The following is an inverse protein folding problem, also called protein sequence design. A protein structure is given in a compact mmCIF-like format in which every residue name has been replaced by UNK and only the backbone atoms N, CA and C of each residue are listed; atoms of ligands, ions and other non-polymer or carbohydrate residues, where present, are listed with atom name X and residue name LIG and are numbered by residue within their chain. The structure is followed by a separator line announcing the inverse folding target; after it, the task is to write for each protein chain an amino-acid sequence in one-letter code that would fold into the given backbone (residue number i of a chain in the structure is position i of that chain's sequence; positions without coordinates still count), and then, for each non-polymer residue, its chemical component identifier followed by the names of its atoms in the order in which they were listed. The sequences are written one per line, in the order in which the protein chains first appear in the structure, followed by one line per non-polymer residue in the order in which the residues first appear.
data_IF_868214074910
#
_entry.id   IF_868214074910
#
_cell.length_a   1.000
_cell.length_b   1.000
_cell.length_c   1.000
_cell.angle_alpha   90.00
_cell.angle_beta   90.00
_cell.angle_gamma   90.00
#
_symmetry.space_group_name_H-M   'P 1'
#
loop_
_entity.id
_entity.type
_entity.pdbx_description
1 polymer ?
#
# COMPACT_ATOMS: atom_id res chain seq x y z
N UNK A 1 9.97 26.58 25.99
CA UNK A 1 11.33 26.09 26.79
C UNK A 1 11.98 24.29 25.92
N UNK A 2 13.28 24.20 26.23
CA UNK A 2 14.19 23.69 25.90
C UNK A 2 13.44 22.99 24.26
N UNK A 3 14.34 23.20 23.43
CA UNK A 3 15.64 23.03 23.24
C UNK A 3 17.01 21.74 24.24
N UNK A 4 17.32 20.89 22.61
CA UNK A 4 18.66 20.47 22.58
C UNK A 4 18.82 20.24 21.53
N UNK A 5 20.32 20.60 21.10
CA UNK A 5 20.83 19.74 19.72
C UNK A 5 22.08 19.17 20.00
N UNK A 6 22.99 18.87 18.70
CA UNK A 6 24.13 17.87 18.80
C UNK A 6 24.03 16.37 19.73
N UNK A 7 24.95 15.56 19.24
CA UNK A 7 26.22 15.55 18.48
C UNK A 7 26.14 14.68 16.93
N UNK A 8 26.92 14.88 15.64
CA UNK A 8 27.95 15.78 15.48
C UNK A 8 29.28 15.61 15.90
N UNK A 9 30.07 15.03 14.48
CA UNK A 9 31.68 14.90 14.13
C UNK A 9 32.34 13.69 15.72
N UNK A 10 32.87 12.70 14.69
CA UNK A 10 34.23 12.89 14.53
C UNK A 10 34.91 11.85 13.21
N UNK A 11 36.59 11.13 13.45
CA UNK A 11 36.97 12.08 12.58
C UNK A 11 38.52 11.58 12.28
N UNK A 12 39.24 11.19 11.38
CA UNK A 12 40.27 10.40 10.77
C UNK A 12 39.80 9.05 10.86
N UNK A 13 40.72 8.14 10.05
CA UNK A 13 41.87 8.44 8.74
C UNK A 13 42.98 7.74 9.27
N UNK A 14 43.33 5.91 8.78
CA UNK A 14 44.91 5.94 9.22
C UNK A 14 45.14 5.56 7.76
N UNK A 15 46.28 5.49 6.64
CA UNK A 15 47.34 5.39 5.52
C UNK A 15 48.28 3.78 6.35
N UNK A 16 48.18 3.18 5.75
CA UNK A 16 49.73 2.20 5.34
C UNK A 16 49.17 1.11 4.97
N UNK A 17 50.02 0.95 4.08
CA UNK A 17 51.48 -0.02 3.74
C UNK A 17 50.72 -1.83 4.35
N UNK A 18 50.82 -2.64 3.27
CA UNK A 18 51.67 -4.33 3.47
C UNK A 18 52.03 -4.62 1.97
N UNK A 19 53.35 -4.59 2.18
CA UNK A 19 54.02 -5.25 1.25
C UNK A 19 54.11 -6.74 1.65
N UNK A 20 54.10 -7.35 0.40
CA UNK A 20 54.72 -8.72 0.30
C UNK A 20 54.65 -9.46 -1.48
N UNK A 21 55.48 -9.04 -1.80
CA UNK A 21 57.59 -10.10 -1.35
C UNK A 21 57.64 -11.59 -1.01
N UNK A 22 58.04 -12.41 -1.71
CA UNK A 22 57.90 -13.10 -2.24
C UNK A 22 58.36 -13.27 -3.60
N UNK A 23 59.69 -13.29 -4.53
CA UNK A 23 60.56 -14.45 -4.08
C UNK A 23 60.24 -15.27 -4.98
N UNK A 24 60.68 -16.29 -5.33
CA UNK A 24 60.67 -17.51 -6.13
C UNK A 24 60.54 -17.67 -7.66
N UNK A 25 61.89 -18.51 -8.12
CA UNK A 25 62.02 -18.46 -9.60
C UNK A 25 62.73 -17.48 -10.46
N UNK A 26 63.55 -17.62 -11.01
CA UNK A 26 64.62 -18.48 -11.71
C UNK A 26 64.39 -19.51 -12.60
N UNK A 27 65.10 -19.53 -13.64
CA UNK A 27 65.04 -20.55 -14.68
C UNK A 27 64.15 -20.77 -15.77
N UNK A 28 63.95 -19.88 -16.45
CA UNK A 28 64.04 -20.45 -17.80
C UNK A 28 64.35 -19.32 -19.06
N UNK A 29 65.28 -19.08 -18.84
CA UNK A 29 66.31 -18.00 -20.42
C UNK A 29 67.32 -18.16 -20.73
N UNK A 30 67.68 -19.34 -21.08
CA UNK A 30 69.35 -20.11 -21.60
C UNK A 30 68.73 -21.27 -22.13
N UNK A 31 68.81 -21.35 -23.65
CA UNK A 31 68.75 -22.54 -24.35
C UNK A 31 69.02 -22.27 -26.02
N UNK A 32 68.61 -20.97 -26.10
CA UNK A 32 69.13 -20.77 -27.65
C UNK A 32 69.93 -19.91 -28.05
N UNK A 33 71.13 -19.66 -27.91
CA UNK A 33 72.03 -18.27 -28.35
C UNK A 33 73.50 -19.36 -28.28
N UNK A 34 73.27 -20.15 -29.14
CA UNK A 34 74.91 -21.15 -29.24
C UNK A 34 75.15 -21.36 -30.59
N UNK A 35 74.78 -20.95 -32.13
CA UNK A 35 75.36 -21.83 -32.73
C UNK A 35 76.14 -20.14 -34.02
N UNK A 36 77.16 -19.84 -33.64
CA UNK A 36 77.52 -19.07 -35.09
C UNK A 36 79.20 -19.08 -34.96
N UNK A 37 79.83 -19.25 -36.00
CA UNK A 37 81.72 -18.93 -36.59
C UNK A 37 82.78 -19.81 -36.05
N UNK A 38 83.62 -20.25 -36.88
CA UNK A 38 84.43 -20.98 -36.44
C UNK A 38 84.75 -21.98 -37.54
N UNK A 39 85.46 -22.37 -38.30
CA UNK A 39 86.60 -21.63 -39.07
C UNK A 39 87.34 -22.10 -40.65
N UNK A 40 87.98 -21.08 -41.09
CA UNK A 40 88.76 -20.89 -42.00
C UNK A 40 89.09 -22.16 -42.43
N UNK A 41 89.44 -22.83 -44.22
CA UNK A 41 90.50 -22.06 -44.79
C UNK A 41 91.96 -23.45 -44.90
N UNK A 42 92.31 -23.84 -45.88
CA UNK A 42 92.87 -23.52 -46.83
C UNK A 42 92.47 -24.35 -47.93
N UNK A 43 92.19 -24.07 -49.46
CA UNK A 43 93.36 -23.78 -50.36
C UNK A 43 93.70 -24.83 -51.50
N UNK A 44 93.10 -24.88 -52.65
CA UNK A 44 93.77 -24.48 -53.79
C UNK A 44 94.46 -26.16 -54.31
N UNK A 45 93.44 -26.53 -55.56
CA UNK A 45 94.31 -26.22 -56.97
C UNK A 45 93.29 -26.62 -57.89
N UNK A 46 93.76 -26.60 -59.44
CA UNK A 46 92.53 -26.60 -60.37
C UNK A 46 92.56 -27.52 -61.11
N UNK A 47 91.48 -27.96 -62.52
CA UNK A 47 91.54 -27.73 -63.42
C UNK A 47 89.92 -27.55 -64.02
N UNK A 48 89.48 -27.16 -65.29
CA UNK A 48 88.58 -26.42 -65.78
C UNK A 48 87.70 -27.90 -66.60
N UNK A 49 86.35 -27.30 -66.12
CA UNK A 49 84.90 -28.10 -66.65
C UNK A 49 83.93 -27.13 -66.49
N UNK A 50 83.77 -25.77 -67.64
CA UNK A 50 83.10 -25.07 -68.20
C UNK A 50 82.06 -26.09 -68.79
N UNK A 51 80.67 -25.20 -69.32
CA UNK A 51 79.24 -25.73 -69.90
C UNK A 51 78.74 -26.66 -69.54
N UNK A 52 78.65 -27.24 -68.12
CA UNK A 52 77.69 -27.90 -67.67
C UNK A 52 77.09 -27.44 -65.84
N UNK A 53 78.56 -26.38 -65.25
CA UNK A 53 77.84 -25.87 -63.66
C UNK A 53 77.01 -25.20 -63.91
N UNK A 54 76.61 -24.77 -65.18
CA UNK A 54 75.69 -23.06 -65.18
C UNK A 54 74.11 -24.03 -65.23
N UNK A 55 73.95 -25.21 -65.48
CA UNK A 55 72.84 -25.40 -65.53
C UNK A 55 71.98 -25.96 -64.14
N UNK A 56 73.01 -26.15 -63.48
CA UNK A 56 72.75 -26.88 -61.83
C UNK A 56 72.75 -25.84 -61.12
N UNK A 57 73.27 -24.72 -60.97
CA UNK A 57 73.09 -23.26 -60.60
C UNK A 57 71.29 -22.63 -60.97
N UNK A 58 71.56 -22.60 -62.01
CA UNK A 58 70.36 -21.77 -62.88
C UNK A 58 69.03 -22.95 -62.51
N UNK A 59 68.89 -24.44 -62.40
CA UNK A 59 67.38 -24.90 -61.50
C UNK A 59 67.71 -25.19 -59.92
N UNK A 60 68.85 -24.88 -59.56
CA UNK A 60 68.50 -24.46 -58.09
C UNK A 60 68.10 -22.88 -57.77
N UNK A 61 68.49 -21.79 -58.94
CA UNK A 61 68.13 -20.77 -58.46
C UNK A 61 66.20 -20.85 -58.87
N UNK A 62 65.93 -21.45 -59.79
CA UNK A 62 64.25 -21.27 -60.24
C UNK A 62 63.69 -22.66 -59.07
N UNK A 63 64.28 -23.89 -58.22
CA UNK A 63 63.67 -24.37 -57.04
C UNK A 63 63.77 -22.89 -56.36
N UNK A 64 64.23 -22.62 -55.96
CA UNK A 64 64.55 -21.51 -54.38
C UNK A 64 63.50 -20.30 -55.10
N UNK A 65 63.64 -19.97 -55.87
CA UNK A 65 61.91 -18.55 -56.69
C UNK A 65 61.27 -19.18 -56.75
N UNK A 66 60.73 -20.57 -56.35
CA UNK A 66 59.85 -21.44 -56.55
C UNK A 66 59.16 -21.33 -55.08
N UNK A 67 60.12 -22.01 -54.31
CA UNK A 67 59.59 -22.11 -52.47
C UNK A 67 59.48 -20.88 -52.29
N UNK A 68 60.29 -19.96 -53.00
CA UNK A 68 59.97 -18.51 -51.88
C UNK A 68 58.62 -18.29 -52.63
N UNK A 69 58.23 -17.55 -54.18
CA UNK A 69 56.65 -17.88 -54.01
C UNK A 69 55.79 -18.37 -53.94
N UNK A 70 55.73 -19.69 -53.49
CA UNK A 70 55.68 -20.23 -52.34
C UNK A 70 55.18 -20.02 -51.22
N UNK A 71 56.23 -19.74 -50.60
CA UNK A 71 55.99 -19.16 -49.27
C UNK A 71 55.85 -18.07 -49.13
N UNK A 72 55.46 -16.83 -49.65
CA UNK A 72 55.01 -15.56 -50.29
C UNK A 72 53.42 -15.80 -50.31
N UNK A 73 53.04 -16.77 -50.89
CA UNK A 73 52.16 -17.54 -51.23
C UNK A 73 50.67 -17.91 -50.21
N UNK A 74 51.50 -18.99 -49.44
CA UNK A 74 51.15 -19.26 -48.20
C UNK A 74 51.29 -18.11 -46.90
N UNK A 75 52.37 -17.21 -46.68
CA UNK A 75 52.31 -16.45 -45.48
C UNK A 75 51.30 -15.21 -46.32
N UNK A 76 50.92 -15.02 -47.89
CA UNK A 76 49.75 -14.18 -47.63
C UNK A 76 48.08 -15.17 -47.44
N UNK A 77 48.19 -16.13 -47.89
CA UNK A 77 46.84 -16.86 -47.34
C UNK A 77 46.97 -16.39 -45.87
N UNK A 78 47.89 -17.16 -44.93
CA UNK A 78 47.99 -16.95 -43.37
C UNK A 78 47.53 -15.50 -42.57
N UNK A 79 48.10 -14.52 -43.63
CA UNK A 79 47.53 -12.99 -43.58
C UNK A 79 45.68 -12.36 -43.38
N UNK A 80 45.45 -12.89 -44.28
CA UNK A 80 44.32 -13.43 -45.00
C UNK A 80 43.33 -13.74 -43.67
N UNK A 81 43.95 -15.14 -43.13
CA UNK A 81 43.09 -15.97 -42.38
C UNK A 81 43.22 -15.08 -41.08
N UNK A 82 44.81 -14.42 -40.65
CA UNK A 82 44.81 -13.85 -39.53
C UNK A 82 43.62 -12.67 -39.44
N UNK A 83 43.23 -11.72 -40.63
CA UNK A 83 42.59 -10.63 -40.82
C UNK A 83 40.92 -11.29 -40.66
N UNK A 84 40.39 -12.29 -41.26
CA UNK A 84 39.40 -12.67 -40.77
C UNK A 84 38.97 -12.90 -39.74
N UNK A 85 39.84 -13.51 -39.25
CA UNK A 85 39.68 -14.08 -37.21
C UNK A 85 39.68 -13.13 -36.79
N UNK A 86 40.34 -12.05 -36.85
CA UNK A 86 40.22 -10.77 -36.28
C UNK A 86 38.99 -9.62 -36.62
N UNK A 87 38.71 -9.80 -37.82
CA UNK A 87 37.31 -9.08 -38.16
C UNK A 87 36.27 -9.90 -37.22
N UNK A 88 36.06 -11.06 -37.69
CA UNK A 88 35.22 -12.47 -36.59
C UNK A 88 35.07 -11.73 -35.31
N UNK A 89 35.93 -11.93 -34.57
CA UNK A 89 36.16 -11.64 -33.47
C UNK A 89 35.98 -10.23 -32.78
N UNK A 90 35.87 -9.08 -33.59
CA UNK A 90 35.51 -7.98 -33.23
C UNK A 90 34.16 -7.42 -33.56
N UNK A 91 33.56 -8.67 -35.13
CA UNK A 91 32.11 -8.58 -35.03
C UNK A 91 31.20 -9.12 -34.08
N UNK A 92 31.15 -10.43 -33.74
CA UNK A 92 30.96 -10.98 -32.15
C UNK A 92 31.41 -9.95 -31.32
N UNK A 93 32.13 -9.36 -30.81
CA UNK A 93 32.11 -8.41 -30.04
C UNK A 93 31.08 -7.12 -30.26
N UNK A 94 31.22 -6.82 -31.03
CA UNK A 94 30.14 -5.47 -31.18
C UNK A 94 28.76 -5.83 -31.30
N UNK A 95 28.09 -7.16 -31.67
CA UNK A 95 26.99 -8.31 -31.16
C UNK A 95 26.52 -8.42 -30.22
N UNK A 96 27.45 -8.79 -29.23
CA UNK A 96 27.53 -8.63 -27.99
C UNK A 96 27.41 -7.47 -26.95
N UNK A 97 28.28 -6.42 -27.36
CA UNK A 97 27.53 -5.09 -27.10
C UNK A 97 26.40 -4.60 -27.58
N UNK A 98 26.01 -4.57 -28.38
CA UNK A 98 24.11 -4.26 -29.24
C UNK A 98 23.34 -5.07 -28.56
N UNK A 99 23.90 -6.10 -28.09
CA UNK A 99 22.70 -7.38 -27.45
C UNK A 99 22.88 -6.89 -26.12
N UNK A 100 23.74 -6.00 -25.19
CA UNK A 100 23.96 -5.43 -24.28
C UNK A 100 23.20 -4.19 -23.84
N UNK A 101 23.02 -3.32 -25.06
CA UNK A 101 22.97 -1.71 -24.78
C UNK A 101 20.87 -2.00 -25.61
N UNK A 102 20.70 -3.20 -26.20
CA UNK A 102 19.22 -3.81 -26.01
C UNK A 102 19.04 -3.83 -24.86
N UNK A 103 19.48 -4.56 -23.99
CA UNK A 103 18.92 -5.14 -22.31
C UNK A 103 18.57 -3.93 -21.74
N UNK A 104 19.99 -3.35 -21.73
CA UNK A 104 19.70 -1.78 -20.96
C UNK A 104 18.84 -0.78 -21.00
N UNK A 105 18.52 -0.63 -22.81
CA UNK A 105 17.50 0.18 -23.02
C UNK A 105 16.18 -0.43 -22.72
N UNK A 106 15.77 -1.88 -22.97
CA UNK A 106 14.62 -2.40 -22.72
C UNK A 106 14.30 -2.57 -20.59
N UNK A 107 15.71 -2.21 -20.04
CA UNK A 107 15.45 -2.22 -18.50
C UNK A 107 15.31 -0.38 -18.31
N UNK A 108 15.82 0.47 -18.93
CA UNK A 108 15.51 1.77 -18.86
C UNK A 108 13.95 2.06 -18.94
N UNK A 109 13.03 1.31 -20.03
CA UNK A 109 11.92 1.42 -20.92
C UNK A 109 11.04 0.60 -19.82
N UNK A 110 11.31 -0.54 -18.93
CA UNK A 110 10.05 -1.44 -18.14
C UNK A 110 10.48 -0.45 -16.72
N UNK A 111 11.65 0.33 -16.34
CA UNK A 111 11.64 1.15 -15.21
C UNK A 111 10.70 2.56 -15.45
N UNK A 112 10.26 3.22 -16.67
CA UNK A 112 9.65 4.04 -17.02
C UNK A 112 8.18 3.88 -16.96
N UNK A 113 7.88 2.96 -17.32
CA UNK A 113 6.77 2.09 -17.37
C UNK A 113 6.21 2.01 -16.14
N UNK A 114 7.01 1.04 -15.28
CA UNK A 114 6.68 0.74 -13.96
C UNK A 114 6.41 2.55 -12.86
N UNK A 115 7.44 3.44 -13.60
CA UNK A 115 7.43 4.40 -12.92
C UNK A 115 6.08 5.32 -12.63
N UNK A 116 5.45 5.21 -14.22
CA UNK A 116 3.90 5.45 -14.61
C UNK A 116 3.20 5.15 -13.38
N UNK A 117 2.95 3.48 -13.74
CA UNK A 117 1.92 2.76 -13.15
C UNK A 117 1.91 3.01 -11.50
N UNK A 118 3.11 2.92 -11.11
CA UNK A 118 3.28 3.03 -9.53
C UNK A 118 2.40 4.66 -9.14
N UNK A 119 3.21 5.63 -10.09
CA UNK A 119 2.13 6.75 -9.62
C UNK A 119 1.47 6.93 -9.79
N UNK A 120 0.42 6.08 -11.09
CA UNK A 120 -0.99 5.96 -10.75
C UNK A 120 -1.96 5.21 -9.97
N UNK A 121 -1.36 4.03 -9.41
CA UNK A 121 -1.81 3.42 -8.28
C UNK A 121 -1.88 4.55 -7.06
N UNK A 122 -0.52 5.36 -6.82
CA UNK A 122 -0.43 6.11 -5.74
C UNK A 122 -1.41 7.01 -5.63
N UNK A 123 -1.59 7.80 -6.39
CA UNK A 123 -2.40 8.89 -6.82
C UNK A 123 -4.30 8.25 -6.33
N UNK A 124 -3.84 7.19 -6.95
CA UNK A 124 -5.53 6.53 -6.61
C UNK A 124 -5.53 6.00 -5.28
N UNK A 125 -5.06 5.44 -4.21
CA UNK A 125 -4.74 5.37 -3.06
C UNK A 125 -4.62 6.66 -2.30
N UNK A 126 -3.91 7.68 -2.98
CA UNK A 126 -4.32 8.84 -2.53
C UNK A 126 -5.73 9.70 -2.15
N UNK A 127 -6.45 9.41 -3.89
CA UNK A 127 -7.59 10.10 -3.49
C UNK A 127 -8.26 9.21 -2.20
N UNK A 128 -8.21 7.52 -2.64
CA UNK A 128 -8.90 7.13 -1.47
C UNK A 128 -8.80 7.07 -0.32
N UNK A 129 -7.80 7.58 0.22
CA UNK A 129 -7.34 7.92 1.76
C UNK A 129 -8.33 9.44 1.55
N UNK A 130 -8.32 9.77 1.19
CA UNK A 130 -8.58 11.40 1.13
C UNK A 130 -10.11 11.36 1.09
N UNK A 131 -10.89 10.38 0.68
CA UNK A 131 -12.24 10.29 0.46
C UNK A 131 -12.47 9.46 1.66
N UNK A 132 -11.69 8.63 2.16
CA UNK A 132 -11.99 8.24 3.62
C UNK A 132 -12.29 9.16 4.98
N UNK A 133 -10.81 10.23 5.20
CA UNK A 133 -11.10 11.12 5.76
C UNK A 133 -11.83 12.20 5.56
N UNK A 134 -12.67 12.25 4.24
CA UNK A 134 -13.72 13.31 4.33
C UNK A 134 -15.81 12.34 4.82
N UNK A 135 -15.11 11.14 4.47
CA UNK A 135 -16.48 10.56 4.93
C UNK A 135 -16.09 10.26 6.56
N UNK A 136 -14.98 10.46 7.57
CA UNK A 136 -14.89 10.07 8.71
C UNK A 136 -15.74 12.09 9.17
N UNK A 137 -15.09 12.55 8.81
CA UNK A 137 -15.52 14.15 9.01
C UNK A 137 -17.00 14.18 8.82
N UNK A 138 -17.72 14.03 7.77
CA UNK A 138 -19.27 14.39 7.29
C UNK A 138 -19.90 12.96 8.29
N UNK A 139 -18.82 12.08 8.94
CA UNK A 139 -19.75 10.87 10.06
C UNK A 139 -19.68 11.40 10.92
N UNK A 140 -18.65 12.09 11.34
CA UNK A 140 -18.34 13.02 13.01
C UNK A 140 -19.72 14.00 13.11
N UNK A 141 -19.82 14.69 12.08
CA UNK A 141 -20.49 16.15 11.96
C UNK A 141 -22.05 15.65 11.81
N UNK A 142 -22.57 14.48 11.17
CA UNK A 142 -23.18 13.70 11.23
C UNK A 142 -23.78 13.49 12.90
N UNK A 143 -23.06 12.77 13.04
CA UNK A 143 -23.15 12.08 14.85
C UNK A 143 -23.41 13.39 15.78
N UNK A 144 -22.81 13.97 15.47
CA UNK A 144 -22.59 15.33 16.65
C UNK A 144 -24.13 16.35 16.06
N UNK A 145 -24.37 16.12 15.21
CA UNK A 145 -25.99 16.71 15.27
C UNK A 145 -27.15 15.48 15.41
N UNK A 146 -27.02 14.85 15.25
CA UNK A 146 -28.07 13.82 15.57
C UNK A 146 -27.73 13.22 17.03
N UNK A 147 -26.84 13.69 17.91
CA UNK A 147 -26.86 13.61 19.50
C UNK A 147 -27.47 15.13 19.82
N UNK A 148 -27.27 16.14 19.24
CA UNK A 148 -28.05 17.41 19.52
C UNK A 148 -29.28 17.06 19.20
N UNK A 149 -29.95 16.94 18.59
CA UNK A 149 -31.09 16.55 18.34
C UNK A 149 -31.79 15.95 19.28
N UNK A 150 -31.23 14.20 19.71
CA UNK A 150 -31.77 13.22 20.62
C UNK A 150 -31.87 14.04 21.80
N UNK A 151 -30.52 14.89 22.01
CA UNK A 151 -30.63 15.69 23.34
C UNK A 151 -31.76 17.07 23.25
N UNK A 152 -31.83 17.66 22.53
CA UNK A 152 -33.34 18.26 22.73
C UNK A 152 -34.51 17.87 22.67
N UNK A 153 -34.85 16.56 22.15
CA UNK A 153 -36.31 15.75 22.68
C UNK A 153 -36.49 15.42 23.92
N UNK A 154 -34.88 14.72 24.44
CA UNK A 154 -34.71 14.27 25.18
C UNK A 154 -34.95 15.04 26.80
N UNK A 155 -34.55 16.24 26.52
CA UNK A 155 -34.86 17.53 27.63
C UNK A 155 -36.12 18.37 27.44
N UNK A 156 -36.81 17.46 26.09
CA UNK A 156 -38.42 18.32 26.07
C UNK A 156 -39.51 17.42 26.86
N UNK A 157 -38.64 16.16 26.47
CA UNK A 157 -39.66 14.70 27.44
C UNK A 157 -39.61 14.73 28.81
N UNK A 158 -38.36 15.36 29.15
CA UNK A 158 -38.32 15.35 30.51
C UNK A 158 -38.61 16.83 31.17
N UNK A 159 -38.96 18.06 30.59
CA UNK A 159 -39.60 19.24 30.79
C UNK A 159 -41.28 18.83 30.94
N UNK A 160 -41.42 17.87 29.87
CA UNK A 160 -43.38 17.79 29.97
C UNK A 160 -43.39 16.63 30.83
N UNK A 161 -42.62 15.51 31.23
CA UNK A 161 -42.77 14.93 32.63
C UNK A 161 -42.89 15.42 33.69
N UNK A 162 -41.74 16.54 34.35
CA UNK A 162 -41.62 17.17 35.11
C UNK A 162 -43.08 18.38 35.60
N UNK A 163 -43.47 18.73 34.36
CA UNK A 163 -44.76 19.73 34.22
C UNK A 163 -46.00 18.58 34.84
N UNK A 164 -46.61 17.48 33.96
CA UNK A 164 -47.33 16.74 34.18
C UNK A 164 -47.23 16.15 35.46
N UNK A 165 -46.06 15.79 36.11
CA UNK A 165 -46.25 15.58 37.62
C UNK A 165 -46.09 16.45 38.53
N UNK A 166 -45.92 17.71 38.27
CA UNK A 166 -46.51 18.69 39.24
C UNK A 166 -48.12 19.00 38.98
N UNK A 167 -48.11 18.87 37.94
CA UNK A 167 -49.99 18.96 38.01
C UNK A 167 -50.60 17.76 38.49
N UNK A 168 -49.92 16.34 38.43
CA UNK A 168 -50.19 15.39 39.01
C UNK A 168 -50.24 15.67 40.84
N UNK A 169 -49.08 16.35 41.29
CA UNK A 169 -49.14 16.74 42.71
C UNK A 169 -50.23 17.93 43.15
N UNK A 170 -51.04 18.45 42.21
CA UNK A 170 -51.34 19.47 42.64
C UNK A 170 -53.09 18.97 42.59
N UNK A 171 -53.92 17.91 41.69
CA UNK A 171 -54.59 17.22 41.69
C UNK A 171 -54.89 16.09 43.01
N UNK A 172 -53.53 15.92 43.81
CA UNK A 172 -53.61 14.96 44.66
C UNK A 172 -54.21 15.96 46.05
N UNK A 173 -53.32 17.18 45.96
CA UNK A 173 -53.39 18.71 47.24
C UNK A 173 -54.90 18.27 47.34
N UNK A 174 -55.91 18.95 46.03
CA UNK A 174 -57.07 19.08 45.41
C UNK A 174 -57.71 17.74 46.07
N UNK A 175 -57.93 16.55 46.17
CA UNK A 175 -58.20 15.68 46.96
C UNK A 175 -58.35 15.26 47.80
N UNK A 176 -56.70 15.50 48.40
CA UNK A 176 -57.00 15.89 50.30
C UNK A 176 -57.62 17.19 51.03
N UNK A 177 -57.65 18.22 50.37
CA UNK A 177 -59.13 19.26 51.08
C UNK A 177 -59.94 19.27 50.69
N UNK A 178 -60.34 18.22 49.74
CA UNK A 178 -61.99 17.86 49.60
C UNK A 178 -62.25 16.52 49.99
N UNK A 179 -61.13 15.85 50.57
CA UNK A 179 -61.53 14.64 51.45
C UNK A 179 -61.14 15.45 53.09
N UNK A 180 -60.84 16.74 53.21
CA UNK A 180 -60.83 17.24 54.78
C UNK A 180 -62.18 17.70 54.81
N UNK A 181 -62.29 18.18 54.43
CA UNK A 181 -63.57 18.80 53.73
C UNK A 181 -65.08 18.16 54.24
N UNK A 182 -64.66 17.03 53.19
CA UNK A 182 -65.78 16.22 53.48
C UNK A 182 -66.18 15.52 54.83
N UNK A 183 -65.11 15.48 55.87
CA UNK A 183 -65.13 14.91 57.17
C UNK A 183 -65.29 16.16 57.75
N UNK A 184 -65.22 17.39 57.59
CA UNK A 184 -65.37 18.50 58.66
C UNK A 184 -67.27 18.23 58.23
N UNK A 185 -67.88 18.40 57.37
CA UNK A 185 -68.88 17.96 56.74
C UNK A 185 -69.87 17.24 57.21
N UNK A 186 -69.26 15.86 57.51
CA UNK A 186 -70.03 15.03 58.52
C UNK A 186 -69.83 15.04 59.65
N UNK A 187 -69.16 16.32 60.69
CA UNK A 187 -68.82 15.98 61.76
C UNK A 187 -70.11 17.65 62.20
N UNK A 188 -70.47 18.39 61.29
CA UNK A 188 -71.32 19.57 61.23
C UNK A 188 -72.90 18.53 61.00
N UNK A 189 -72.77 17.28 60.15
CA UNK A 189 -74.00 16.48 59.89
C UNK A 189 -74.25 15.98 61.44
N UNK A 190 -73.74 14.94 61.35
CA UNK A 190 -73.69 14.05 63.07
C UNK A 190 -74.41 15.02 64.03
N UNK A 191 -73.76 16.64 64.57
CA UNK A 191 -74.03 17.28 64.82
C UNK A 191 -75.53 18.36 65.25
N UNK A 192 -75.88 18.26 63.68
CA UNK A 192 -77.29 18.54 63.19
C UNK A 192 -78.47 17.18 63.60
N UNK A 193 -77.88 16.32 63.28
CA UNK A 193 -78.52 15.00 63.37
C UNK A 193 -78.78 14.86 64.87
N UNK A 194 -77.79 15.21 65.85
CA UNK A 194 -78.32 15.23 67.32
C UNK A 194 -78.69 16.45 68.20
N UNK A 195 -78.56 17.46 67.42
CA UNK A 195 -79.66 18.56 67.64
C UNK A 195 -81.30 18.52 67.03
N UNK A 196 -81.81 18.01 66.08
CA UNK A 196 -82.91 17.43 65.57
C UNK A 196 -83.74 16.24 66.46
N UNK A 197 -82.26 15.72 66.83
CA UNK A 197 -82.91 13.93 67.40
C UNK A 197 -83.14 14.92 69.03
N UNK A 198 -82.92 15.70 69.36
CA UNK A 198 -83.08 16.51 70.69
C UNK A 198 -84.36 17.00 71.10
N UNK A 199 -84.33 17.89 69.85
CA UNK A 199 -85.65 18.99 69.44
C UNK A 199 -86.73 17.91 69.85
N UNK A 200 -86.65 16.83 69.06
CA UNK A 200 -87.68 15.93 69.18
C UNK A 200 -88.36 14.99 70.20
N UNK A 201 -87.08 14.86 70.99
CA UNK A 201 -87.59 14.41 72.14
C UNK A 201 -88.29 15.30 73.12
N UNK A 202 -87.66 16.28 72.86
CA UNK A 202 -87.87 17.77 73.80
C UNK A 202 -89.29 18.38 73.56
N UNK A 203 -89.67 17.89 72.04
CA UNK A 203 -90.98 18.46 72.22
C UNK A 203 -91.00 19.49 71.35
N UNK A 204 -90.13 20.32 70.85
CA UNK A 204 -90.05 21.46 70.14
C UNK A 204 -90.77 21.66 68.42
N UNK A 205 -91.00 22.52 68.43
CA UNK A 205 -92.18 23.19 67.32
C UNK A 205 -91.45 22.41 66.25
N UNK A 206 -92.31 22.15 64.93
CA UNK A 206 -92.10 21.70 64.25
C UNK A 206 -90.87 22.25 62.68
N UNK A 207 -90.99 23.38 63.10
CA UNK A 207 -89.92 24.57 62.34
C UNK A 207 -88.66 24.35 62.00
N UNK A 208 -88.60 23.96 63.51
CA UNK A 208 -87.23 24.09 64.31
C UNK A 208 -86.17 22.52 64.30
N UNK A 209 -87.47 21.87 63.71
CA UNK A 209 -87.38 20.50 63.46
C UNK A 209 -86.96 20.20 61.64
N UNK A 210 -87.38 21.24 61.17
CA UNK A 210 -87.52 20.77 59.99
C UNK A 210 -86.40 21.90 59.43
N UNK A 211 -85.84 22.93 60.15
CA UNK A 211 -84.70 24.10 60.09
C UNK A 211 -83.43 22.92 60.34
N UNK A 212 -83.66 22.54 61.79
CA UNK A 212 -81.99 21.10 61.33
C UNK A 212 -82.18 20.19 60.32
N UNK A 213 -83.32 19.68 59.57
CA UNK A 213 -83.47 18.88 58.53
C UNK A 213 -82.65 19.56 57.71
N UNK A 214 -83.05 20.67 57.43
CA UNK A 214 -82.89 21.69 55.91
C UNK A 214 -81.11 21.67 55.80
N UNK A 215 -80.49 21.79 57.05
CA UNK A 215 -79.79 21.72 57.68
C UNK A 215 -78.36 20.45 57.61
N UNK A 216 -78.96 19.54 57.37
CA UNK A 216 -78.68 18.42 57.18
C UNK A 216 -78.49 17.97 55.54
N UNK A 217 -79.66 18.36 54.82
CA UNK A 217 -79.56 18.26 53.44
C UNK A 217 -78.82 18.90 53.14
N UNK A 218 -78.16 20.52 53.41
CA UNK A 218 -77.44 21.01 52.75
C UNK A 218 -75.98 20.31 52.96
N UNK A 219 -75.60 19.63 54.29
CA UNK A 219 -74.64 18.98 54.21
C UNK A 219 -74.14 18.07 53.43
N UNK A 220 -75.53 16.86 53.47
CA UNK A 220 -75.39 16.10 52.28
C UNK A 220 -75.29 16.37 51.31
N UNK A 221 -75.72 17.51 50.45
CA UNK A 221 -75.71 18.44 49.10
C UNK A 221 -74.11 18.48 48.73
N UNK A 222 -73.34 19.35 49.92
CA UNK A 222 -71.89 19.78 49.99
C UNK A 222 -70.91 18.64 50.23
N UNK A 223 -71.36 17.31 50.71
CA UNK A 223 -70.61 15.98 50.54
C UNK A 223 -70.64 15.76 48.83
N UNK A 224 -71.84 15.40 48.50
CA UNK A 224 -71.97 15.23 47.45
C UNK A 224 -70.96 16.01 46.10
N UNK A 225 -70.97 17.81 46.69
CA UNK A 225 -70.27 18.36 45.68
C UNK A 225 -68.93 18.07 46.11
N UNK A 226 -68.36 17.71 47.11
CA UNK A 226 -66.89 17.90 47.44
C UNK A 226 -66.43 15.98 46.77
N UNK A 227 -67.65 15.28 46.69
CA UNK A 227 -66.88 13.76 46.31
C UNK A 227 -67.31 13.88 45.07
N UNK A 228 -67.47 14.53 44.02
CA UNK A 228 -67.85 14.72 42.80
C UNK A 228 -66.39 15.25 42.60
N UNK A 229 -66.16 16.35 43.07
CA UNK A 229 -64.65 16.91 42.85
C UNK A 229 -63.24 15.69 42.85
N UNK A 230 -63.48 15.14 44.21
CA UNK A 230 -62.17 14.03 44.40
C UNK A 230 -62.51 12.94 43.05
N UNK A 231 -63.89 12.60 42.96
CA UNK A 231 -64.05 11.42 41.36
C UNK A 231 -63.38 12.07 40.26
N UNK A 232 -63.38 13.41 40.10
CA UNK A 232 -63.08 14.20 38.72
C UNK A 232 -61.23 14.50 38.89
N UNK A 233 -61.07 14.96 39.69
CA UNK A 233 -59.31 14.65 40.03
C UNK A 233 -58.31 13.51 40.14
N UNK A 234 -59.10 12.77 40.89
CA UNK A 234 -58.95 11.02 40.88
C UNK A 234 -59.01 10.43 39.14
N UNK A 235 -59.86 11.13 38.70
CA UNK A 235 -59.91 10.48 36.99
C UNK A 235 -58.57 11.28 36.27
N UNK A 236 -58.54 12.49 36.45
CA UNK A 236 -57.01 13.57 36.05
C UNK A 236 -56.01 12.74 36.36
N UNK A 237 -55.61 12.52 37.62
CA UNK A 237 -54.58 12.24 38.32
C UNK A 237 -54.42 11.02 37.43
N UNK A 238 -55.17 9.84 37.30
CA UNK A 238 -54.94 8.40 36.39
C UNK A 238 -54.63 8.90 35.17
N UNK A 239 -55.09 9.50 33.99
CA UNK A 239 -54.72 10.14 32.79
C UNK A 239 -53.51 10.49 32.89
N UNK A 240 -53.19 11.36 34.06
CA UNK A 240 -51.88 12.26 33.99
C UNK A 240 -50.60 11.08 34.26
N UNK A 241 -50.78 9.86 35.25
CA UNK A 241 -50.09 8.45 35.30
C UNK A 241 -49.29 8.28 34.24
N UNK A 242 -50.71 7.47 33.73
CA UNK A 242 -50.73 6.58 32.10
C UNK A 242 -49.84 7.65 31.11
N UNK A 243 -49.95 8.91 31.34
CA UNK A 243 -49.26 10.04 30.27
C UNK A 243 -47.86 10.05 30.79
N UNK A 244 -47.36 9.88 31.93
CA UNK A 244 -46.17 10.27 32.59
C UNK A 244 -45.63 8.37 31.89
N UNK A 245 -46.39 7.56 32.08
CA UNK A 245 -45.57 6.04 31.40
C UNK A 245 -45.03 6.19 30.26
N UNK A 246 -46.24 6.24 29.67
CA UNK A 246 -45.93 6.59 27.79
C UNK A 246 -44.44 7.41 28.19
N UNK A 247 -44.54 8.60 28.47
CA UNK A 247 -42.92 9.56 28.26
C UNK A 247 -41.83 8.02 28.77
N UNK A 248 -42.24 8.02 30.26
CA UNK A 248 -41.27 7.10 30.30
C UNK A 248 -40.68 6.04 29.75
N UNK A 249 -41.23 5.30 28.63
CA UNK A 249 -41.23 4.28 27.62
C UNK A 249 -40.41 5.41 26.24
N UNK A 250 -41.01 6.10 26.31
CA UNK A 250 -40.43 7.04 25.23
C UNK A 250 -38.73 7.65 25.33
N UNK A 251 -38.55 7.89 26.75
CA UNK A 251 -37.30 8.21 27.10
C UNK A 251 -36.50 6.97 27.39
N UNK A 252 -37.04 5.87 27.63
CA UNK A 252 -36.23 4.32 28.00
C UNK A 252 -35.72 4.19 26.12
N UNK A 253 -36.78 4.11 25.31
CA UNK A 253 -36.48 3.83 24.12
C UNK A 253 -35.67 4.84 22.94
N UNK A 254 -35.86 5.96 23.75
CA UNK A 254 -34.59 7.18 22.97
C UNK A 254 -33.31 6.84 24.10
N UNK A 255 -33.03 6.71 24.60
CA UNK A 255 -32.05 6.39 25.80
C UNK A 255 -31.32 4.77 24.93
N UNK A 256 -31.83 3.69 24.88
CA UNK A 256 -31.40 2.65 24.13
C UNK A 256 -31.05 3.29 22.67
N UNK A 257 -31.67 3.95 21.82
CA UNK A 257 -31.77 3.81 20.23
C UNK A 257 -29.68 4.91 20.27
N UNK A 258 -29.67 6.12 21.48
CA UNK A 258 -28.20 6.50 22.16
C UNK A 258 -27.31 5.90 21.76
N UNK A 259 -27.40 5.07 23.11
CA UNK A 259 -26.69 3.72 23.12
C UNK A 259 -25.80 2.91 21.90
N UNK A 260 -27.13 2.43 21.16
CA UNK A 260 -26.80 2.13 20.03
C UNK A 260 -25.80 2.53 19.10
N UNK A 261 -26.15 4.03 18.84
CA UNK A 261 -25.53 4.93 18.00
C UNK A 261 -24.17 5.08 18.53
N UNK A 262 -23.90 4.93 19.90
CA UNK A 262 -22.10 4.95 20.19
C UNK A 262 -21.43 3.93 19.86
N UNK A 263 -22.31 2.43 19.90
CA UNK A 263 -21.84 1.40 19.55
C UNK A 263 -21.05 1.42 18.10
N UNK A 264 -22.31 1.65 17.08
CA UNK A 264 -22.74 1.78 15.55
C UNK A 264 -21.46 2.67 15.36
N UNK A 265 -20.89 4.17 16.11
CA UNK A 265 -20.44 5.23 16.04
C UNK A 265 -18.74 4.34 16.11
N UNK A 266 -18.19 3.93 17.73
CA UNK A 266 -17.08 2.95 17.65
C UNK A 266 -16.50 1.83 16.79
N UNK A 267 -17.56 1.05 16.63
CA UNK A 267 -17.31 0.61 15.60
C UNK A 267 -16.63 1.07 14.02
N UNK A 268 -17.18 1.84 13.94
CA UNK A 268 -16.89 2.78 12.61
C UNK A 268 -15.76 3.35 12.57
N UNK A 269 -15.39 3.95 13.74
CA UNK A 269 -14.44 4.46 13.87
C UNK A 269 -13.20 3.64 13.80
N UNK A 270 -13.24 2.67 14.31
CA UNK A 270 -12.44 1.42 13.97
C UNK A 270 -12.33 0.81 13.01
N UNK A 271 -13.21 0.70 12.35
CA UNK A 271 -13.13 0.19 10.68
C UNK A 271 -11.93 1.49 9.42
N UNK A 272 -12.30 2.86 10.00
CA UNK A 272 -12.19 3.87 9.28
C UNK A 272 -10.82 4.18 9.84
N UNK A 273 -10.11 3.62 10.92
CA UNK A 273 -8.49 3.58 11.53
C UNK A 273 -8.04 2.70 10.48
N UNK A 274 -8.53 1.38 10.87
CA UNK A 274 -7.91 0.35 10.25
C UNK A 274 -7.75 0.18 8.56
N UNK A 275 -8.96 0.97 7.77
CA UNK A 275 -8.68 1.42 6.52
C UNK A 275 -7.41 2.81 5.89
N UNK A 276 -7.26 3.54 7.34
CA UNK A 276 -6.34 4.91 6.87
C UNK A 276 -5.36 4.24 7.18
N UNK A 277 -5.00 3.31 8.39
CA UNK A 277 -3.54 2.51 8.32
C UNK A 277 -3.20 1.48 6.82
N UNK A 278 -4.23 0.64 6.78
CA UNK A 278 -3.64 0.27 5.64
C UNK A 278 -3.62 0.55 4.68
N UNK A 279 -4.16 2.28 3.83
CA UNK A 279 -3.82 3.17 3.00
C UNK A 279 -2.24 3.67 3.52
N UNK A 280 -2.54 4.19 4.25
CA UNK A 280 -0.87 5.14 4.53
C UNK A 280 0.38 3.71 4.37
N UNK A 281 -0.02 2.70 5.46
CA UNK A 281 0.89 1.31 4.79
C UNK A 281 1.01 0.89 3.25
N UNK A 282 0.18 0.76 2.49
CA UNK A 282 0.19 0.33 1.06
C UNK A 282 0.77 1.49 0.22
N UNK A 283 0.76 3.07 0.18
CA UNK A 283 1.29 4.26 0.02
C UNK A 283 2.77 4.46 0.21
N UNK A 284 3.10 4.11 1.38
CA UNK A 284 4.39 3.84 1.78
C UNK A 284 5.72 2.92 1.22
N UNK A 285 4.79 1.68 1.01
CA UNK A 285 5.33 0.75 -0.01
C UNK A 285 6.00 1.09 -1.46
N UNK A 286 4.71 1.67 -1.86
CA UNK A 286 4.78 2.05 -3.26
C UNK A 286 5.88 3.06 -3.27
N UNK A 287 5.57 4.05 -2.42
CA UNK A 287 6.64 5.22 -2.45
C UNK A 287 8.24 4.50 -2.10
N UNK A 288 8.48 3.36 -1.09
CA UNK A 288 9.58 2.93 -1.20
C UNK A 288 9.77 1.84 -2.25
N UNK A 289 9.06 1.12 -3.19
CA UNK A 289 9.13 0.38 -4.89
C UNK A 289 9.92 1.66 -5.51
N UNK A 290 9.21 2.50 -5.48
CA UNK A 290 9.12 3.72 -6.88
C UNK A 290 10.66 4.49 -6.43
N UNK A 291 10.73 4.71 -5.17
CA UNK A 291 12.13 5.14 -4.77
C UNK A 291 13.95 4.12 -5.47
N UNK A 292 13.31 2.54 -5.38
CA UNK A 292 14.56 1.74 -5.50
C UNK A 292 14.72 2.09 -6.97
N UNK A 293 13.69 1.97 -7.50
CA UNK A 293 13.94 1.93 -9.15
C UNK A 293 14.47 3.25 -9.49
N UNK A 294 14.15 4.44 -8.96
CA UNK A 294 14.33 5.60 -9.43
C UNK A 294 16.03 6.03 -8.87
N UNK A 295 16.49 5.01 -8.19
CA UNK A 295 18.24 4.99 -7.48
C UNK A 295 18.74 3.41 -8.65
N UNK A 296 18.10 2.65 -9.17
CA UNK A 296 18.77 2.31 -10.73
C UNK A 296 19.16 2.11 -11.58
N UNK A 297 17.60 3.29 -11.81
CA UNK A 297 18.29 4.41 -13.18
C UNK A 297 19.30 4.84 -13.52
N UNK A 298 19.95 5.55 -12.27
CA UNK A 298 21.03 6.35 -12.82
C UNK A 298 22.59 5.63 -12.97
N UNK A 299 22.20 4.56 -12.61
CA UNK A 299 23.67 3.25 -12.95
C UNK A 299 23.17 2.50 -14.71
N UNK A 300 22.39 2.11 -14.96
CA UNK A 300 21.99 1.90 -16.30
C UNK A 300 22.27 3.04 -17.04
N UNK A 301 22.31 3.94 -16.95
CA UNK A 301 22.41 5.17 -17.83
C UNK A 301 24.14 5.65 -17.97
N UNK A 302 25.03 4.81 -16.92
CA UNK A 302 25.91 4.78 -17.45
C UNK A 302 26.50 3.47 -17.86
N UNK A 303 25.61 2.00 -17.67
CA UNK A 303 26.35 1.29 -18.01
C UNK A 303 25.91 1.51 -19.45
N UNK A 304 25.37 2.37 -20.10
CA UNK A 304 24.57 2.65 -21.58
C UNK A 304 25.58 3.41 -21.92
N UNK A 305 26.31 4.75 -21.56
CA UNK A 305 26.93 5.27 -21.76
C UNK A 305 28.89 4.23 -21.66
N UNK A 306 28.64 3.88 -20.81
CA UNK A 306 29.94 3.29 -20.97
C UNK A 306 30.07 1.84 -21.98
N UNK A 307 28.97 1.08 -23.06
CA UNK A 307 28.59 0.18 -23.36
C UNK A 307 28.57 0.76 -25.16
N UNK A 308 28.28 2.38 -25.23
CA UNK A 308 28.22 3.18 -26.54
C UNK A 308 29.48 3.51 -26.62
N UNK A 309 30.33 4.39 -26.03
CA UNK A 309 31.55 3.91 -25.62
C UNK A 309 32.56 3.33 -26.36
N UNK A 310 32.37 1.92 -25.63
CA UNK A 310 32.89 0.45 -26.24
C UNK A 310 32.74 0.38 -27.55
N UNK A 311 31.61 0.70 -28.28
CA UNK A 311 31.13 0.07 -29.42
C UNK A 311 32.01 1.42 -30.35
N UNK A 312 31.74 2.61 -30.24
CA UNK A 312 32.71 4.05 -30.65
C UNK A 312 33.97 3.28 -30.70
N UNK A 313 34.74 2.60 -30.01
CA UNK A 313 36.03 2.41 -29.88
C UNK A 313 36.09 1.08 -30.97
N UNK A 314 35.40 0.55 -31.13
CA UNK A 314 35.22 -1.01 -31.75
C UNK A 314 35.48 -0.58 -33.29
N UNK A 315 34.37 0.20 -33.47
CA UNK A 315 34.26 1.25 -35.16
C UNK A 315 35.35 1.71 -35.51
N UNK A 316 36.01 2.56 -34.45
CA UNK A 316 37.50 3.04 -34.89
C UNK A 316 38.47 2.29 -35.08
N UNK A 317 38.71 0.77 -34.08
CA UNK A 317 39.42 -0.11 -34.44
C UNK A 317 39.00 -0.79 -35.91
N UNK A 318 37.86 -1.55 -36.26
CA UNK A 318 37.46 -1.65 -37.31
C UNK A 318 38.40 -0.95 -38.76
N UNK A 319 37.59 0.05 -38.61
CA UNK A 319 38.28 1.34 -39.56
C UNK A 319 39.25 1.41 -39.41
N UNK A 320 40.73 1.56 -38.77
CA UNK A 320 41.71 1.14 -38.52
C UNK A 320 42.23 0.07 -39.62
N UNK A 321 41.86 -1.39 -38.91
CA UNK A 321 42.28 -2.42 -39.87
C UNK A 321 41.90 -2.45 -40.84
N UNK A 322 41.02 -1.42 -41.85
CA UNK A 322 40.03 -1.54 -42.85
C UNK A 322 41.00 -0.06 -43.74
N UNK A 323 41.78 0.36 -43.07
CA UNK A 323 42.77 1.33 -43.55
C UNK A 323 44.28 1.04 -43.17
N UNK A 324 44.47 0.36 -42.63
CA UNK A 324 46.03 -0.68 -42.88
C UNK A 324 46.70 -0.53 -44.11
N UNK A 325 47.48 -0.49 -44.94
CA UNK A 325 47.40 -1.18 -46.35
C UNK A 325 48.26 -2.21 -46.07
N UNK A 326 47.44 -2.73 -47.60
CA UNK A 326 48.57 -3.98 -47.72
C UNK A 326 49.89 -3.69 -47.84
N UNK A 327 50.72 -5.02 -46.91
CA UNK A 327 52.36 -4.90 -46.94
C UNK A 327 53.10 -4.99 -48.32
N UNK A 328 53.95 -4.04 -49.06
CA UNK A 328 54.68 -4.20 -50.19
C UNK A 328 55.13 -5.50 -50.02
N UNK A 329 55.47 -6.23 -51.02
CA UNK A 329 55.99 -7.30 -51.32
C UNK A 329 57.64 -7.18 -51.15
N UNK A 330 58.47 -6.03 -51.18
CA UNK A 330 59.77 -5.50 -50.98
C UNK A 330 60.96 -5.49 -49.99
N UNK A 331 59.70 -5.17 -49.08
CA UNK A 331 60.30 -4.72 -47.48
C UNK A 331 60.70 -5.91 -47.14
N UNK A 332 61.96 -5.16 -46.34
CA UNK A 332 62.85 -7.24 -45.91
C UNK A 332 62.30 -6.90 -44.30
N UNK A 333 61.72 -8.07 -44.15
CA UNK A 333 61.13 -9.11 -42.66
C UNK A 333 62.19 -8.56 -41.81
N UNK A 334 62.44 -7.48 -41.26
CA UNK A 334 62.88 -7.37 -39.63
C UNK A 334 62.44 -7.55 -38.60
N UNK A 335 62.07 -9.00 -38.00
CA UNK A 335 62.34 -9.53 -36.71
C UNK A 335 61.04 -8.66 -35.87
N UNK A 336 59.89 -7.43 -36.09
CA UNK A 336 59.53 -7.35 -35.26
C UNK A 336 58.37 -7.49 -34.67
N UNK A 337 57.71 -8.53 -35.25
CA UNK A 337 56.45 -8.72 -35.46
C UNK A 337 55.93 -9.61 -34.46
N UNK A 338 57.02 -10.57 -33.22
CA UNK A 338 56.22 -11.56 -32.75
C UNK A 338 56.25 -10.73 -31.20
N UNK A 339 56.46 -10.12 -30.98
CA UNK A 339 56.64 -9.52 -29.27
C UNK A 339 55.16 -8.68 -28.83
N UNK A 340 54.52 -8.25 -29.90
CA UNK A 340 53.21 -7.74 -29.06
C UNK A 340 52.37 -8.29 -29.32
N UNK A 341 51.81 -8.94 -30.54
CA UNK A 341 50.70 -9.92 -30.53
C UNK A 341 50.08 -10.73 -29.28
N UNK A 342 51.23 -11.28 -29.16
CA UNK A 342 51.12 -12.25 -27.73
C UNK A 342 50.30 -11.91 -26.18
N UNK A 343 50.64 -10.53 -26.53
CA UNK A 343 50.18 -9.75 -25.15
C UNK A 343 48.61 -9.42 -25.06
N UNK A 344 48.76 -8.68 -26.36
CA UNK A 344 47.02 -8.39 -26.49
C UNK A 344 45.94 -9.38 -26.11
N UNK A 345 46.45 -10.47 -26.67
CA UNK A 345 46.15 -11.69 -26.98
C UNK A 345 45.73 -12.75 -25.71
N UNK A 346 47.21 -12.60 -24.74
CA UNK A 346 46.59 -13.28 -23.03
C UNK A 346 45.59 -11.93 -22.11
N UNK A 347 45.90 -10.87 -22.50
CA UNK A 347 45.18 -9.94 -21.65
C UNK A 347 43.69 -9.97 -22.31
N UNK A 348 43.19 -10.33 -23.79
CA UNK A 348 41.91 -10.48 -24.23
C UNK A 348 41.32 -11.66 -23.41
N UNK A 349 41.90 -12.87 -23.14
CA UNK A 349 41.01 -13.71 -22.30
C UNK A 349 41.08 -13.91 -20.80
N UNK A 350 41.95 -13.25 -20.14
CA UNK A 350 41.38 -12.78 -18.86
C UNK A 350 40.38 -11.88 -18.91
N UNK A 351 40.40 -10.72 -19.13
CA UNK A 351 39.29 -9.88 -19.31
C UNK A 351 37.99 -10.52 -19.65
N UNK A 352 38.27 -11.67 -20.44
CA UNK A 352 36.96 -12.77 -20.58
C UNK A 352 36.40 -13.53 -19.71
N UNK A 353 37.63 -14.09 -18.81
CA UNK A 353 36.88 -15.12 -17.37
C UNK A 353 36.63 -14.08 -16.56
N UNK A 354 36.92 -13.00 -15.69
CA UNK A 354 36.35 -12.00 -14.97
C UNK A 354 35.16 -11.55 -14.94
N UNK A 355 34.41 -11.73 -16.75
CA UNK A 355 33.50 -11.25 -16.51
C UNK A 355 32.22 -12.34 -16.32
N UNK A 356 32.09 -13.23 -15.13
CA UNK A 356 31.60 -14.24 -14.77
C UNK A 356 30.76 -13.19 -13.47
N UNK A 357 29.53 -12.71 -13.65
CA UNK A 357 28.79 -12.18 -12.64
C UNK A 357 27.71 -13.14 -12.05
N UNK A 358 28.82 -13.90 -11.23
CA UNK A 358 27.48 -14.85 -10.06
C UNK A 358 27.01 -13.98 -8.60
N UNK A 359 26.35 -13.97 -8.42
CA UNK A 359 25.50 -13.27 -7.91
C UNK A 359 24.20 -12.52 -8.96
N UNK A 360 23.24 -13.08 -9.26
CA UNK A 360 21.90 -12.59 -9.21
C UNK A 360 21.13 -14.14 -9.75
N UNK A 361 20.93 -14.41 -8.48
CA UNK A 361 20.11 -15.98 -8.38
C UNK A 361 18.64 -14.75 -8.51
N UNK A 362 17.98 -15.19 -9.43
CA UNK A 362 16.76 -14.71 -9.91
C UNK A 362 16.10 -15.97 -9.14
N UNK A 363 15.38 -15.80 -7.91
CA UNK A 363 15.08 -16.71 -6.88
C UNK A 363 13.60 -16.61 -7.78
N UNK A 364 13.46 -17.80 -8.65
CA UNK A 364 11.94 -17.47 -9.80
C UNK A 364 10.63 -17.68 -8.83
N UNK A 365 10.16 -16.63 -7.92
CA UNK A 365 9.26 -16.76 -6.73
C UNK A 365 8.14 -17.24 -7.36
N UNK A 366 7.73 -18.25 -6.97
CA UNK A 366 6.77 -19.25 -7.44
C UNK A 366 5.42 -18.97 -6.88
N UNK A 367 4.95 -17.58 -7.38
CA UNK A 367 4.05 -16.99 -6.80
C UNK A 367 2.62 -17.66 -6.68
N UNK A 368 2.29 -17.87 -5.23
CA UNK A 368 1.95 -19.15 -4.96
C UNK A 368 0.08 -19.17 -5.31
N UNK A 369 -0.44 -19.77 -6.10
CA UNK A 369 -1.51 -19.88 -6.89
C UNK A 369 -2.91 -20.11 -5.09
N UNK A 370 -2.02 -20.09 -4.31
CA UNK A 370 -2.95 -20.54 -3.10
C UNK A 370 -3.82 -18.90 -2.45
N UNK A 371 -3.16 -17.97 -2.76
CA UNK A 371 -3.60 -16.89 -2.30
C UNK A 371 -4.99 -16.30 -3.21
N UNK A 372 -5.47 -16.89 -4.94
CA UNK A 372 -6.07 -16.58 -5.98
C UNK A 372 -7.35 -17.56 -5.37
N UNK A 373 -7.21 -18.76 -4.56
CA UNK A 373 -8.25 -19.85 -4.05
C UNK A 373 -8.96 -18.40 -3.15
N UNK A 374 -8.22 -18.74 -2.13
CA UNK A 374 -8.75 -18.25 -1.13
C UNK A 374 -9.95 -16.64 -1.07
N UNK A 375 -9.46 -15.68 -2.23
CA UNK A 375 -10.16 -14.84 -2.88
C UNK A 375 -11.51 -15.45 -3.61
N UNK A 376 -11.31 -15.97 -4.40
CA UNK A 376 -12.29 -16.77 -4.78
C UNK A 376 -13.38 -17.54 -4.08
N UNK A 377 -13.57 -18.09 -3.02
CA UNK A 377 -13.89 -18.70 -2.05
C UNK A 377 -14.36 -17.20 -0.73
N UNK A 378 -13.99 -16.38 -0.56
CA UNK A 378 -14.51 -15.52 -0.26
C UNK A 378 -15.52 -14.28 -1.07
N UNK A 379 -15.43 -14.26 -2.28
CA UNK A 379 -16.66 -13.37 -3.33
C UNK A 379 -17.47 -14.62 -3.13
N UNK A 380 -17.28 -16.01 -3.59
CA UNK A 380 -18.33 -16.75 -3.54
C UNK A 380 -19.12 -17.15 -2.16
N UNK A 381 -18.89 -16.79 -1.13
CA UNK A 381 -19.47 -16.42 0.39
C UNK A 381 -20.40 -15.12 0.26
N UNK A 382 -19.56 -14.10 -0.24
CA UNK A 382 -20.18 -12.72 0.06
C UNK A 382 -21.23 -12.43 -1.09
N UNK A 383 -21.06 -13.36 -2.08
CA UNK A 383 -22.49 -13.14 -3.30
C UNK A 383 -23.50 -13.92 -2.72
N UNK A 384 -23.24 -15.50 -2.22
CA UNK A 384 -24.14 -15.60 -1.08
C UNK A 384 -25.44 -15.28 -0.09
N UNK A 385 -24.18 -14.81 0.37
CA UNK A 385 -24.92 -13.87 1.27
C UNK A 385 -25.67 -12.72 1.17
N UNK A 386 -25.14 -11.75 -0.12
CA UNK A 386 -25.37 -10.49 -0.45
C UNK A 386 -27.06 -11.33 -1.23
N UNK A 387 -27.30 -12.35 -2.48
CA UNK A 387 -28.02 -13.09 -2.75
C UNK A 387 -29.60 -13.34 -1.80
N UNK A 388 -28.95 -13.79 -0.40
CA UNK A 388 -29.74 -14.48 0.63
C UNK A 388 -30.62 -12.43 1.19
N UNK A 389 -29.83 -12.24 1.47
CA UNK A 389 -30.52 -10.75 1.62
C UNK A 389 -31.47 -10.12 1.12
N UNK A 390 -30.81 -9.78 -0.27
CA UNK A 390 -31.85 -10.05 -1.56
C UNK A 390 -33.29 -10.47 -1.85
N UNK A 391 -32.93 -11.57 -0.57
CA UNK A 391 -34.29 -12.99 -1.31
C UNK A 391 -35.29 -12.25 0.34
N UNK A 392 -34.56 -11.93 1.29
CA UNK A 392 -35.01 -11.82 2.44
C UNK A 392 -36.12 -10.02 2.24
N UNK A 393 -35.75 -9.22 1.79
CA UNK A 393 -35.58 -8.28 1.62
C UNK A 393 -37.04 -8.09 0.07
N UNK A 394 -36.92 -8.67 -0.41
CA UNK A 394 -37.91 -9.34 -1.38
C UNK A 394 -39.18 -9.74 -0.75
N UNK A 395 -38.77 -10.71 -0.05
CA UNK A 395 -39.83 -11.37 1.06
C UNK A 395 -40.76 -10.42 2.04
N UNK A 396 -40.36 -9.35 2.74
CA UNK A 396 -40.58 -8.40 3.39
C UNK A 396 -41.64 -7.40 2.58
N UNK A 397 -40.80 -6.63 1.41
CA UNK A 397 -41.52 -6.34 -0.07
C UNK A 397 -42.70 -6.66 0.08
N UNK A 398 -43.05 -8.15 -0.39
CA UNK A 398 -44.21 -9.10 -0.51
C UNK A 398 -45.22 -9.17 0.20
N UNK A 399 -44.73 -9.15 1.63
CA UNK A 399 -45.18 -9.33 3.18
C UNK A 399 -45.82 -7.95 3.35
N UNK A 400 -45.29 -6.72 3.11
CA UNK A 400 -46.10 -5.31 3.09
C UNK A 400 -47.00 -5.10 2.24
N UNK A 401 -46.40 -5.98 0.99
CA UNK A 401 -47.68 -5.62 -0.07
C UNK A 401 -48.68 -6.61 0.45
N UNK A 402 -48.48 -7.50 0.39
CA UNK A 402 -49.95 -8.41 0.92
C UNK A 402 -50.80 -7.76 2.67
N UNK A 403 -49.90 -7.21 3.68
CA UNK A 403 -50.53 -6.11 4.51
C UNK A 403 -51.12 -5.17 3.73
N UNK A 404 -51.06 -3.92 2.76
CA UNK A 404 -51.84 -3.82 2.52
C UNK A 404 -52.83 -3.79 1.73
N UNK A 405 -52.41 -5.22 0.74
CA UNK A 405 -54.13 -5.27 0.41
C UNK A 405 -55.52 -6.26 1.54
N UNK A 406 -54.76 -6.39 2.59
CA UNK A 406 -55.85 -6.79 3.36
C UNK A 406 -56.35 -5.98 4.73
N UNK A 407 -56.48 -4.49 3.99
CA UNK A 407 -56.48 -2.98 4.46
C UNK A 407 -57.33 -2.53 3.50
N UNK A 408 -57.90 -2.91 2.51
CA UNK A 408 -58.69 -2.31 1.27
C UNK A 408 -59.56 -3.47 1.18
#
# INVERSE_FOLDING_TARGET
MKCIRFFSFVFLSVLAVSCSQGEGGQTFREFFSKQKEGQSEEATQATPAVDTAGQGLHRQNTALQEENTRLQSEGLQLRRELQQERMARLAARQDSLNTQLLQIQAALEAISEDSVSTTQTRDSLLQKQRFTQQMDQEIQERLVAKSKAVDVQLGKLEEQKRSLQQQMDLEKRQVEIAEKKIAVLREEQELYESQRQKLWVDGAPQSTIDEAAAAIANADKNIEAEQKKINSASANINGLQETVAEIDIQLEALNASIRKSYTAKEILEETIAEEQEQLASEIAGLDSAWQSRQAERPALLRDKEETEALLVGLEQKTAEILKAPAPRPDSPVADTVQASSVKEQEQSAEALAVATPDSLSLQKEQAHPREAEKNRQFYLRFLALFGALLVLLFGFYVLRRRRKRAKS
#
